data_IF_269414536931
#
_entry.id   IF_269414536931
#
_cell.length_a   1.000
_cell.length_b   1.000
_cell.length_c   1.000
_cell.angle_alpha   90.00
_cell.angle_beta   90.00
_cell.angle_gamma   90.00
#
_symmetry.space_group_name_H-M   'P 1'
#
loop_
_entity.id
_entity.type
_entity.pdbx_description
1 polymer ?
#
# COMPACT_ATOMS: atom_id res chain seq x y z
N UNK A 1 7.84 -23.68 9.16
CA UNK A 1 8.35 -24.70 8.34
C UNK A 1 8.48 -25.89 9.18
N UNK A 2 8.75 -26.51 10.12
CA UNK A 2 8.67 -27.52 10.64
C UNK A 2 7.38 -28.39 10.28
N UNK A 3 6.18 -27.98 10.66
CA UNK A 3 5.02 -28.37 10.41
C UNK A 3 4.74 -28.71 8.88
N UNK A 4 5.04 -27.87 8.00
CA UNK A 4 4.50 -28.44 6.48
C UNK A 4 5.72 -29.46 6.44
N UNK A 5 7.06 -29.47 6.47
CA UNK A 5 7.68 -31.08 5.89
C UNK A 5 7.11 -32.02 6.89
N UNK A 6 6.81 -32.14 7.84
CA UNK A 6 6.50 -33.07 8.55
C UNK A 6 4.91 -33.66 7.99
N UNK A 7 4.00 -32.71 7.53
CA UNK A 7 3.05 -32.84 6.70
C UNK A 7 3.14 -33.25 5.07
N UNK A 8 4.23 -33.22 4.99
CA UNK A 8 4.48 -33.57 3.32
C UNK A 8 5.48 -35.09 3.82
N UNK A 9 6.34 -35.26 4.51
CA UNK A 9 6.62 -36.47 5.18
C UNK A 9 5.70 -37.78 5.46
N UNK A 10 4.76 -37.37 6.38
CA UNK A 10 3.58 -38.06 6.54
C UNK A 10 2.43 -38.56 5.18
N UNK A 11 2.33 -37.90 4.47
CA UNK A 11 1.57 -37.79 3.78
C UNK A 11 2.29 -38.67 2.05
N UNK A 12 3.69 -39.01 2.36
CA UNK A 12 4.49 -39.78 1.43
C UNK A 12 4.36 -41.04 1.70
N UNK A 13 4.04 -41.55 3.61
CA UNK A 13 3.99 -42.40 3.86
C UNK A 13 2.53 -43.44 3.49
N UNK A 14 1.51 -42.37 3.65
CA UNK A 14 0.29 -42.74 3.00
C UNK A 14 0.25 -43.44 1.21
N UNK A 15 0.86 -42.69 0.87
CA UNK A 15 1.23 -42.59 -0.88
C UNK A 15 1.72 -44.24 -0.57
N UNK A 16 3.12 -44.28 -0.45
CA UNK A 16 3.49 -45.66 -0.04
C UNK A 16 2.87 -47.04 0.20
N UNK A 17 2.15 -46.44 1.59
CA UNK A 17 1.33 -47.82 1.90
C UNK A 17 -0.09 -47.98 1.24
N UNK A 18 -0.22 -46.81 0.34
CA UNK A 18 -1.82 -46.83 -0.72
C UNK A 18 -0.89 -47.99 -1.91
N UNK A 19 0.09 -47.82 -2.57
CA UNK A 19 0.93 -48.26 -2.79
C UNK A 19 1.29 -49.96 -3.00
N UNK A 20 1.56 -50.61 -1.97
CA UNK A 20 1.78 -51.20 -1.43
C UNK A 20 0.20 -52.54 -1.17
N UNK A 21 -0.88 -51.61 -0.64
CA UNK A 21 -1.84 -52.40 -1.03
C UNK A 21 -2.66 -52.64 -2.01
N UNK A 22 -2.55 -51.35 -2.90
CA UNK A 22 -3.40 -51.11 -4.42
C UNK A 22 -2.07 -52.77 -5.41
N UNK A 23 -1.17 -52.79 -4.88
CA UNK A 23 -0.19 -54.07 -5.84
C UNK A 23 -0.73 -55.43 -5.51
N UNK A 24 -1.08 -55.40 -3.83
CA UNK A 24 -1.63 -56.53 -3.93
C UNK A 24 -3.09 -56.77 -4.14
N UNK A 25 -4.03 -55.73 -3.93
CA UNK A 25 -5.66 -55.76 -4.62
C UNK A 25 -5.99 -54.76 -5.28
N UNK A 26 -5.80 -54.61 -6.78
CA UNK A 26 -6.12 -53.11 -7.17
C UNK A 26 -7.63 -52.76 -6.67
N UNK A 27 -8.49 -53.23 -6.80
CA UNK A 27 -9.60 -53.12 -6.03
C UNK A 27 -9.80 -52.46 -4.69
N UNK A 28 -8.98 -52.87 -4.08
CA UNK A 28 -9.06 -51.76 -2.50
C UNK A 28 -9.68 -50.62 -2.14
N UNK A 29 -10.77 -50.57 -1.62
CA UNK A 29 -11.68 -49.44 -0.97
C UNK A 29 -10.68 -48.25 0.10
N UNK A 30 -9.83 -48.89 1.12
CA UNK A 30 -8.97 -48.63 1.82
C UNK A 30 -7.44 -47.98 1.55
N UNK A 31 -7.37 -48.50 0.28
CA UNK A 31 -6.07 -48.09 -0.16
C UNK A 31 -6.21 -46.60 -1.43
N UNK A 32 -7.47 -46.85 -2.18
CA UNK A 32 -7.93 -46.07 -2.59
C UNK A 32 -8.03 -44.17 -1.77
N UNK A 33 -8.28 -44.64 -0.26
CA UNK A 33 -8.46 -44.06 0.47
C UNK A 33 -7.07 -43.20 0.94
N UNK A 34 -5.98 -44.32 1.38
CA UNK A 34 -4.66 -43.53 1.33
C UNK A 34 -4.15 -42.49 0.51
N UNK A 35 -4.40 -43.01 -0.67
CA UNK A 35 -3.93 -42.61 -1.85
C UNK A 35 -4.31 -40.94 -1.88
N UNK A 36 -5.75 -41.03 -2.03
CA UNK A 36 -6.58 -39.15 -1.72
C UNK A 36 -5.93 -38.26 -0.76
N UNK A 37 -5.79 -39.16 0.17
CA UNK A 37 -5.46 -38.31 1.30
C UNK A 37 -3.97 -38.21 1.64
N UNK A 38 -2.69 -38.69 0.85
CA UNK A 38 -1.50 -38.61 0.78
C UNK A 38 -1.51 -37.50 -0.43
N UNK A 39 -2.04 -37.38 -1.37
CA UNK A 39 -2.30 -36.80 -2.95
C UNK A 39 -2.74 -35.55 -2.04
N UNK A 40 -3.40 -35.40 -1.19
CA UNK A 40 -4.00 -33.89 -1.07
C UNK A 40 -2.84 -33.36 0.58
N UNK A 41 -2.55 -34.15 1.16
CA UNK A 41 -1.37 -34.15 2.06
C UNK A 41 -0.21 -33.64 1.64
N UNK A 42 0.04 -33.83 0.17
CA UNK A 42 1.29 -33.34 -0.32
C UNK A 42 1.12 -32.21 -1.28
N UNK A 43 0.10 -31.76 -1.48
CA UNK A 43 -0.10 -30.75 -2.38
C UNK A 43 -0.35 -29.41 -1.14
N UNK A 44 -1.12 -29.54 -0.28
CA UNK A 44 -1.19 -28.68 0.91
C UNK A 44 0.48 -28.53 1.90
N UNK A 45 0.95 -29.52 1.88
CA UNK A 45 2.36 -29.28 2.72
C UNK A 45 3.01 -28.91 2.01
N UNK A 46 3.04 -29.19 0.27
CA UNK A 46 3.87 -28.11 -0.25
C UNK A 46 3.68 -26.80 -0.77
N UNK A 47 2.54 -26.53 -1.06
CA UNK A 47 2.26 -25.32 -0.67
C UNK A 47 2.65 -24.27 0.46
N UNK A 48 2.32 -25.05 1.86
CA UNK A 48 2.53 -24.03 2.84
C UNK A 48 3.75 -24.03 3.28
N UNK A 49 4.65 -25.00 2.23
CA UNK A 49 6.40 -24.89 2.67
C UNK A 49 6.69 -23.59 1.62
N UNK A 50 6.24 -23.39 0.64
CA UNK A 50 6.33 -22.19 -0.44
C UNK A 50 5.95 -21.13 0.50
N UNK A 51 4.68 -21.16 0.78
CA UNK A 51 4.30 -19.74 1.37
C UNK A 51 5.02 -19.56 2.77
N UNK A 52 5.54 -20.21 3.62
CA UNK A 52 6.73 -19.92 4.76
C UNK A 52 7.92 -19.65 4.00
N UNK A 53 8.25 -20.09 3.13
CA UNK A 53 9.91 -19.54 2.44
C UNK A 53 9.57 -17.89 1.93
N UNK A 54 8.45 -18.44 1.12
CA UNK A 54 8.02 -16.70 0.97
C UNK A 54 7.55 -15.44 1.79
N UNK A 55 6.91 -15.65 2.94
CA UNK A 55 6.77 -14.82 4.02
C UNK A 55 8.47 -14.62 4.58
N UNK A 56 9.10 -15.42 4.52
CA UNK A 56 10.68 -15.23 5.31
C UNK A 56 11.18 -14.23 4.70
N UNK A 57 11.45 -14.32 3.05
CA UNK A 57 11.78 -13.40 1.81
C UNK A 57 11.46 -12.13 2.05
N UNK A 58 10.08 -12.13 2.01
CA UNK A 58 9.20 -10.59 2.27
C UNK A 58 9.59 -10.11 4.05
N UNK A 59 9.84 -10.82 4.77
CA UNK A 59 10.27 -10.14 6.43
C UNK A 59 11.24 -9.81 6.04
N UNK A 60 12.30 -10.08 5.18
CA UNK A 60 13.79 -9.49 4.69
C UNK A 60 13.53 -8.26 4.27
N UNK A 61 12.92 -7.95 3.25
CA UNK A 61 12.43 -6.78 2.77
C UNK A 61 12.12 -5.62 3.65
N UNK A 62 11.05 -6.02 4.83
CA UNK A 62 10.23 -5.23 5.83
C UNK A 62 11.05 -4.85 6.43
N UNK A 63 12.34 -5.94 6.75
CA UNK A 63 13.39 -4.86 7.80
C UNK A 63 14.12 -3.96 7.35
N UNK A 64 14.06 -4.03 5.79
CA UNK A 64 14.91 -2.93 5.10
C UNK A 64 13.99 -1.86 5.08
N UNK A 65 12.98 -1.79 4.61
CA UNK A 65 11.91 -0.46 4.54
C UNK A 65 11.96 0.20 6.21
N UNK A 66 11.52 -0.58 7.42
CA UNK A 66 11.61 -0.03 8.36
C UNK A 66 12.91 0.26 8.91
N UNK A 67 14.41 -0.24 8.20
CA UNK A 67 15.46 0.72 8.73
C UNK A 67 15.33 2.26 7.92
N UNK A 68 14.88 2.43 6.61
CA UNK A 68 14.49 3.65 6.34
C UNK A 68 14.19 4.79 7.40
N UNK A 69 12.73 3.97 7.97
CA UNK A 69 11.92 4.76 8.97
C UNK A 69 12.56 5.01 9.83
N UNK A 70 13.46 4.39 10.63
CA UNK A 70 14.47 4.52 11.54
C UNK A 70 15.30 5.68 11.52
N UNK A 71 15.61 6.17 10.09
CA UNK A 71 16.48 7.32 9.45
C UNK A 71 16.03 8.09 9.49
N UNK A 72 14.88 8.37 8.59
CA UNK A 72 13.88 9.04 8.52
C UNK A 72 13.14 10.18 9.66
N UNK A 73 13.13 9.22 10.85
CA UNK A 73 12.73 10.05 12.75
C UNK A 73 14.11 10.61 12.97
N UNK A 74 15.53 10.60 12.54
CA UNK A 74 16.22 11.26 13.03
C UNK A 74 16.07 12.72 11.86
N UNK A 75 15.43 12.70 11.26
CA UNK A 75 15.20 13.98 10.45
C UNK A 75 14.96 15.46 11.33
N UNK A 76 14.20 14.94 12.37
CA UNK A 76 13.65 16.30 12.95
C UNK A 76 15.23 17.01 13.84
N UNK A 77 16.32 16.06 14.48
CA UNK A 77 17.34 16.76 14.92
C UNK A 77 18.66 16.73 14.16
N UNK A 78 18.37 17.19 12.57
CA UNK A 78 19.09 17.59 12.13
C UNK A 78 19.30 19.04 11.59
N UNK A 79 19.93 19.39 12.55
CA UNK A 79 20.27 21.59 12.29
C UNK A 79 21.34 21.58 11.87
N UNK A 80 22.29 21.05 11.51
CA UNK A 80 23.59 21.67 10.79
C UNK A 80 24.13 21.05 9.35
N UNK A 81 25.06 21.75 8.56
CA UNK A 81 24.86 21.69 7.13
C UNK A 81 25.97 19.73 7.28
N UNK A 82 27.16 20.27 8.18
CA UNK A 82 27.45 18.85 8.47
C UNK A 82 26.89 17.51 8.62
N UNK A 83 25.43 17.74 9.57
CA UNK A 83 25.16 16.71 10.16
C UNK A 83 24.35 16.34 9.10
N UNK A 84 23.65 17.01 7.95
CA UNK A 84 22.92 17.05 6.87
C UNK A 84 24.15 16.21 5.88
N UNK A 85 25.27 16.29 5.47
CA UNK A 85 26.32 15.47 4.92
C UNK A 85 26.04 14.21 5.49
N UNK A 86 26.60 14.28 6.77
CA UNK A 86 26.28 12.96 7.69
C UNK A 86 24.97 11.99 7.19
N UNK A 87 24.12 12.60 7.34
CA UNK A 87 22.71 12.23 7.08
C UNK A 87 22.09 11.50 5.76
N UNK A 88 22.80 12.01 5.13
CA UNK A 88 22.99 11.70 3.77
C UNK A 88 23.57 10.80 3.16
N UNK A 89 25.01 10.88 3.70
CA UNK A 89 25.57 9.18 3.70
C UNK A 89 25.05 8.21 4.26
N UNK A 90 24.83 8.20 5.13
CA UNK A 90 23.87 6.95 6.14
C UNK A 90 22.70 6.18 5.43
N UNK A 91 21.96 7.61 5.04
CA UNK A 91 20.39 7.47 4.35
C UNK A 91 20.46 6.69 3.06
N UNK A 92 21.36 7.72 2.19
CA UNK A 92 21.31 6.74 0.88
C UNK A 92 21.78 5.47 0.28
N UNK A 93 22.45 4.48 0.82
CA UNK A 93 22.62 3.59 1.13
C UNK A 93 21.42 2.37 1.32
N UNK A 94 20.62 2.63 2.68
CA UNK A 94 19.92 1.99 2.82
C UNK A 94 18.55 2.42 2.18
N UNK A 95 18.23 3.30 1.25
CA UNK A 95 17.16 3.85 0.59
C UNK A 95 17.48 3.13 -0.72
N UNK A 96 18.64 2.74 -1.25
CA UNK A 96 18.74 2.47 -2.66
C UNK A 96 19.02 0.75 -2.10
N UNK A 97 19.49 0.14 -1.39
CA UNK A 97 19.40 -1.08 -0.99
C UNK A 97 17.29 -1.44 -0.92
N UNK A 98 16.71 -0.18 -0.02
CA UNK A 98 15.19 -0.83 0.15
C UNK A 98 14.64 -0.43 -1.41
N UNK A 99 14.95 0.58 -2.32
CA UNK A 99 14.38 0.30 -3.95
C UNK A 99 14.79 -1.03 -4.71
N UNK A 100 15.75 -1.26 -4.60
CA UNK A 100 16.56 -2.50 -5.05
C UNK A 100 15.31 -3.58 -4.95
N UNK A 101 15.22 -3.88 -3.62
CA UNK A 101 14.65 -5.29 -2.64
C UNK A 101 12.99 -5.04 -3.02
N UNK A 102 12.34 -3.77 -3.16
CA UNK A 102 10.92 -3.57 -3.75
C UNK A 102 10.88 -3.63 -4.89
N UNK A 103 11.57 -3.08 -6.09
CA UNK A 103 11.93 -3.61 -7.45
C UNK A 103 11.98 -4.82 -7.64
N UNK A 104 12.76 -5.55 -7.35
CA UNK A 104 12.92 -6.99 -7.56
C UNK A 104 11.82 -7.84 -7.26
N UNK A 105 11.14 -7.69 -5.93
CA UNK A 105 9.56 -7.67 -5.39
C UNK A 105 8.98 -8.07 -6.72
N UNK A 106 8.20 -6.60 -7.52
CA UNK A 106 7.28 -6.33 -7.39
C UNK A 106 7.08 -6.93 -8.75
N UNK A 107 8.37 -7.78 -9.39
CA UNK A 107 9.04 -8.59 -10.77
C UNK A 107 8.56 -10.21 -10.46
N UNK A 108 8.36 -10.48 -9.31
CA UNK A 108 7.82 -11.99 -8.91
C UNK A 108 6.27 -11.40 -8.80
N UNK A 109 5.99 -11.09 -8.04
CA UNK A 109 4.62 -10.65 -8.38
C UNK A 109 3.65 -11.21 -9.47
N UNK A 110 2.66 -12.17 -9.22
CA UNK A 110 1.62 -12.86 -10.16
C UNK A 110 0.41 -11.40 -10.35
N UNK A 111 0.36 -10.94 -8.84
CA UNK A 111 -1.25 -9.62 -9.26
C UNK A 111 -0.32 -8.63 -9.61
N UNK A 112 -0.85 -7.86 -10.78
CA UNK A 112 -0.45 -7.10 -11.55
C UNK A 112 -1.26 -5.69 -10.30
N UNK A 113 -2.33 -5.51 -9.71
CA UNK A 113 -2.47 -4.75 -9.09
C UNK A 113 -1.17 -4.01 -7.86
N UNK A 114 -0.77 -5.75 -7.14
CA UNK A 114 -0.03 -4.98 -6.11
C UNK A 114 1.23 -5.00 -6.81
N UNK A 115 1.28 -5.24 -7.45
CA UNK A 115 2.55 -4.30 -8.45
C UNK A 115 2.62 -3.46 -8.66
N UNK A 116 1.23 -2.82 -9.29
CA UNK A 116 1.44 -1.57 -9.79
C UNK A 116 1.24 -0.54 -8.33
N UNK A 117 0.39 -0.92 -7.33
CA UNK A 117 0.74 -0.13 -5.90
C UNK A 117 2.03 -0.28 -5.38
N UNK A 118 2.74 -1.16 -5.34
CA UNK A 118 4.45 -1.14 -5.05
C UNK A 118 5.07 -0.32 -5.85
N UNK A 119 4.97 0.01 -7.75
CA UNK A 119 5.86 0.55 -7.69
C UNK A 119 5.33 2.04 -8.18
N UNK A 120 4.29 2.32 -7.85
CA UNK A 120 3.15 3.86 -7.53
C UNK A 120 4.14 4.05 -6.63
N UNK A 121 4.40 3.34 -5.32
CA UNK A 121 4.65 4.12 -3.77
C UNK A 121 6.10 4.13 -3.93
N UNK A 122 6.90 2.71 -4.49
CA UNK A 122 8.20 3.00 -4.83
C UNK A 122 8.40 4.45 -5.56
N UNK A 123 8.25 4.68 -6.48
CA UNK A 123 8.34 5.96 -7.06
C UNK A 123 7.92 7.32 -6.19
N UNK A 124 7.10 7.24 -5.42
CA UNK A 124 6.71 8.25 -5.08
C UNK A 124 7.37 8.22 -3.95
N UNK A 125 8.37 7.32 -2.97
CA UNK A 125 9.70 7.34 -2.63
C UNK A 125 10.95 8.28 -2.92
N UNK A 126 11.10 7.51 -4.42
CA UNK A 126 12.16 8.24 -5.30
C UNK A 126 12.20 9.50 -5.45
N UNK A 127 10.84 10.15 -5.40
CA UNK A 127 10.88 11.56 -5.68
C UNK A 127 10.61 12.49 -4.60
N UNK A 128 10.10 12.17 -3.98
CA UNK A 128 10.47 12.37 -2.30
C UNK A 128 11.78 12.72 -1.65
N UNK A 129 12.41 11.69 -1.82
CA UNK A 129 13.91 11.70 -1.04
C UNK A 129 14.99 13.07 -1.54
N UNK A 130 15.35 13.87 -3.55
CA UNK A 130 15.63 14.88 -3.28
C UNK A 130 14.82 16.10 -2.80
N UNK A 131 13.71 15.76 -2.60
CA UNK A 131 12.91 17.25 -1.91
C UNK A 131 13.11 16.92 -0.72
N UNK A 132 13.23 15.88 0.09
CA UNK A 132 13.14 16.07 1.21
C UNK A 132 14.80 16.42 2.27
N UNK A 133 15.83 16.05 1.36
CA UNK A 133 17.45 16.74 1.21
C UNK A 133 17.48 18.28 1.00
N UNK A 134 16.31 18.95 -0.01
CA UNK A 134 16.29 20.05 0.07
C UNK A 134 16.08 20.97 0.95
N UNK A 135 14.65 20.11 1.40
CA UNK A 135 13.78 20.47 2.66
C UNK A 135 14.67 20.80 3.70
N UNK A 136 15.05 19.70 4.36
CA UNK A 136 16.28 19.96 5.57
C UNK A 136 17.14 21.38 5.24
N UNK A 137 17.71 20.98 4.19
CA UNK A 137 19.14 22.06 3.70
C UNK A 137 18.03 23.74 3.89
N UNK A 138 17.13 24.00 3.33
CA UNK A 138 16.64 25.18 3.00
C UNK A 138 15.78 25.26 4.97
N UNK A 139 15.57 24.06 5.91
CA UNK A 139 15.52 24.67 6.90
C UNK A 139 16.92 25.18 8.04
N UNK A 140 17.63 24.19 7.60
CA UNK A 140 19.09 24.78 8.46
C UNK A 140 19.53 26.24 7.83
N UNK A 141 18.69 26.46 6.62
CA UNK A 141 19.61 27.87 6.05
C UNK A 141 18.74 28.98 6.90
N UNK A 142 17.28 28.46 6.91
CA UNK A 142 16.13 29.53 7.88
C UNK A 142 16.66 29.48 8.87
N UNK A 143 16.92 28.65 9.79
CA UNK A 143 17.64 28.92 11.40
C UNK A 143 18.80 29.69 11.33
N UNK A 144 19.54 29.53 10.29
CA UNK A 144 20.73 30.44 10.62
C UNK A 144 20.16 32.14 10.29
N UNK A 145 19.48 32.20 9.16
CA UNK A 145 19.20 33.97 8.70
C UNK A 145 18.37 34.12 9.71
N UNK A 146 17.36 32.93 10.82
CA UNK A 146 16.40 33.91 11.13
C UNK A 146 14.72 34.17 11.12
N UNK A 147 15.02 33.73 9.59
CA UNK A 147 13.62 33.91 8.98
C UNK A 147 12.84 32.42 8.31
N UNK A 148 11.75 32.47 8.52
CA UNK A 148 10.69 30.95 7.78
C UNK A 148 10.93 30.12 8.52
N UNK A 149 11.62 29.76 9.24
CA UNK A 149 11.85 28.29 10.44
C UNK A 149 10.86 27.86 10.73
N UNK A 150 9.87 28.07 10.47
CA UNK A 150 8.35 28.05 10.90
C UNK A 150 8.16 27.07 9.36
N UNK A 151 7.78 27.88 8.92
CA UNK A 151 7.62 27.14 7.35
C UNK A 151 8.83 26.16 6.36
N UNK A 152 10.24 26.15 6.68
CA UNK A 152 10.95 25.41 6.56
C UNK A 152 10.37 23.98 7.07
N UNK A 153 10.26 23.90 8.26
CA UNK A 153 10.53 23.11 9.41
C UNK A 153 8.31 22.53 9.05
N UNK A 154 7.46 23.25 8.44
CA UNK A 154 6.88 22.02 8.24
C UNK A 154 7.08 21.44 6.73
N UNK A 155 7.62 22.17 5.88
CA UNK A 155 7.81 21.71 4.64
C UNK A 155 8.58 20.14 4.51
N UNK A 156 9.81 20.45 5.55
CA UNK A 156 10.48 19.29 5.61
C UNK A 156 9.56 18.07 6.42
N UNK A 157 8.49 18.22 7.84
CA UNK A 157 8.00 17.63 8.22
C UNK A 157 6.68 17.05 7.50
N UNK A 158 6.13 17.42 6.52
CA UNK A 158 5.32 17.37 5.96
C UNK A 158 6.27 15.97 4.90
N UNK A 159 7.08 16.38 4.08
CA UNK A 159 7.65 15.39 3.26
C UNK A 159 8.12 14.11 3.99
N UNK A 160 8.62 14.26 5.64
CA UNK A 160 9.40 12.68 5.78
C UNK A 160 7.54 12.16 5.89
N UNK A 161 6.82 12.66 6.79
CA UNK A 161 5.76 12.37 6.73
C UNK A 161 5.06 11.82 5.29
N UNK A 162 5.11 12.18 4.10
CA UNK A 162 4.33 11.69 3.26
C UNK A 162 5.26 10.56 2.74
N UNK A 163 6.40 10.50 2.68
CA UNK A 163 7.60 9.29 2.71
C UNK A 163 7.72 8.79 3.65
N UNK A 164 7.09 8.38 4.78
CA UNK A 164 6.37 7.50 5.66
C UNK A 164 5.82 6.92 5.54
N UNK A 165 4.20 7.57 5.06
CA UNK A 165 2.84 6.86 4.07
C UNK A 165 3.53 6.13 3.47
N UNK A 166 4.46 6.46 2.59
CA UNK A 166 4.29 5.29 1.14
C UNK A 166 5.10 4.15 1.30
N UNK A 167 6.59 4.72 2.42
CA UNK A 167 6.73 2.82 2.78
C UNK A 167 5.59 2.26 3.78
N UNK A 168 5.28 2.94 4.59
CA UNK A 168 4.19 2.09 5.44
C UNK A 168 2.95 1.36 4.02
N UNK A 169 3.01 2.09 3.42
CA UNK A 169 1.96 1.52 2.01
C UNK A 169 2.95 0.39 1.40
N UNK A 170 3.79 0.80 1.27
CA UNK A 170 4.87 -0.70 1.00
C UNK A 170 5.27 -2.11 1.58
N UNK A 171 4.88 -1.49 2.86
CA UNK A 171 5.12 -3.05 3.65
C UNK A 171 3.77 -3.08 3.73
N UNK A 172 2.53 -2.63 4.00
CA UNK A 172 0.93 -3.28 3.90
C UNK A 172 0.90 -4.36 2.77
N UNK A 173 1.27 -3.77 1.17
CA UNK A 173 0.91 -4.15 0.52
C UNK A 173 2.31 -5.55 -0.08
N UNK A 174 3.31 -5.88 0.61
CA UNK A 174 4.55 -6.77 0.22
C UNK A 174 3.67 -8.03 1.26
N UNK A 175 2.87 -7.52 2.29
CA UNK A 175 2.15 -8.66 3.23
C UNK A 175 0.76 -9.43 2.82
N UNK A 176 0.27 -8.47 1.87
CA UNK A 176 -0.90 -9.17 1.34
C UNK A 176 -0.54 -10.76 0.27
N UNK A 177 -1.35 -11.53 0.73
CA UNK A 177 -1.32 -12.79 0.68
C UNK A 177 -2.30 -13.61 -0.72
N UNK A 178 -3.53 -12.62 -0.36
CA UNK A 178 -4.95 -12.92 -0.95
C UNK A 178 -5.06 -11.94 -2.03
N UNK A 179 -6.05 -12.59 -2.73
CA UNK A 179 -6.89 -11.53 -3.89
C UNK A 179 -8.07 -10.97 -2.69
N UNK A 180 -7.84 -10.00 -2.64
CA UNK A 180 -8.97 -9.10 -1.81
C UNK A 180 -9.51 -8.18 -2.98
N UNK A 181 -10.54 -9.12 -3.69
CA UNK A 181 -11.39 -7.99 -4.33
C UNK A 181 -12.00 -7.37 -4.34
N UNK A 182 -12.53 -6.93 -2.62
CA UNK A 182 -12.82 -5.72 -2.55
C UNK A 182 -12.34 -4.69 -1.36
N UNK A 183 -11.01 -4.48 -1.37
CA UNK A 183 -10.16 -3.13 -0.66
C UNK A 183 -9.95 -2.48 -1.31
N UNK A 184 -10.19 -1.99 -2.68
CA UNK A 184 -10.15 -0.71 -3.27
C UNK A 184 -11.40 0.19 -2.86
N UNK A 185 -11.27 0.15 -1.78
CA UNK A 185 -12.15 1.78 -1.35
C UNK A 185 -10.74 2.83 -0.72
N UNK A 186 -9.86 2.44 -1.17
CA UNK A 186 -9.09 3.56 -0.60
C UNK A 186 -8.63 4.92 -1.76
N UNK A 187 -9.10 4.75 -2.67
CA UNK A 187 -9.05 5.96 -3.67
C UNK A 187 -10.44 6.37 -3.60
N UNK A 188 -11.43 5.86 -3.14
CA UNK A 188 -12.84 6.31 -2.87
C UNK A 188 -12.48 7.19 -1.93
N UNK A 189 -11.70 7.01 -0.67
CA UNK A 189 -11.60 7.78 0.49
C UNK A 189 -10.90 8.85 -0.03
N UNK A 190 -10.21 8.84 -1.06
CA UNK A 190 -8.65 10.29 -1.68
C UNK A 190 -9.67 10.98 -2.42
N UNK A 191 -10.69 10.21 -3.60
CA UNK A 191 -11.28 11.61 -4.12
C UNK A 191 -12.43 11.64 -3.62
N UNK A 192 -13.13 11.50 -2.30
CA UNK A 192 -14.00 11.90 -1.20
C UNK A 192 -13.26 12.81 -0.78
N UNK A 193 -12.11 12.88 -0.51
CA UNK A 193 -11.04 14.19 0.47
C UNK A 193 -11.07 15.09 -0.53
N UNK A 194 -10.51 14.79 -2.07
CA UNK A 194 -10.69 16.00 -2.71
C UNK A 194 -11.82 16.44 -3.58
N UNK A 195 -12.93 16.03 -3.60
CA UNK A 195 -14.53 16.44 -3.59
C UNK A 195 -14.30 17.30 -2.56
N UNK A 196 -14.57 16.72 -1.51
CA UNK A 196 -14.69 17.61 -0.15
C UNK A 196 -14.30 18.87 -0.14
N UNK A 197 -12.49 18.85 -0.17
CA UNK A 197 -11.86 20.42 -0.52
C UNK A 197 -12.35 21.37 -1.24
N UNK A 198 -12.60 20.33 -3.08
CA UNK A 198 -13.15 21.31 -4.10
C UNK A 198 -14.92 21.99 -3.58
N UNK A 199 -15.86 21.03 -2.49
CA UNK A 199 -16.43 21.57 -2.07
C UNK A 199 -16.61 22.73 -1.53
N UNK A 200 -15.33 22.60 0.04
CA UNK A 200 -15.66 23.95 0.96
C UNK A 200 -14.77 24.78 0.36
N UNK A 201 -14.25 24.84 -0.51
CA UNK A 201 -13.46 26.12 -1.58
C UNK A 201 -14.42 26.86 -2.10
N UNK A 202 -15.61 26.23 -2.46
CA UNK A 202 -16.81 26.82 -3.37
C UNK A 202 -18.05 27.35 -2.56
N UNK A 203 -18.14 26.49 -1.57
CA UNK A 203 -19.35 27.00 -0.62
C UNK A 203 -19.87 28.26 -0.55
N UNK A 204 -18.25 28.96 -0.47
CA UNK A 204 -18.74 30.18 0.27
C UNK A 204 -19.55 30.90 -1.47
N UNK A 205 -18.88 31.05 -2.23
CA UNK A 205 -19.56 31.35 -3.17
C UNK A 205 -20.94 31.62 -3.98
N UNK A 206 -20.85 29.86 -3.61
CA UNK A 206 -22.41 29.40 -4.16
C UNK A 206 -23.51 30.33 -2.93
N UNK A 207 -23.31 29.93 -1.97
CA UNK A 207 -24.37 30.83 -0.88
C UNK A 207 -24.03 32.37 -1.10
N UNK A 208 -23.08 33.15 -1.73
CA UNK A 208 -23.02 34.45 -2.18
C UNK A 208 -23.90 34.81 -3.52
N UNK A 209 -23.99 34.05 -4.33
CA UNK A 209 -25.20 34.19 -4.74
C UNK A 209 -26.32 33.82 -5.01
N UNK A 210 -26.77 32.47 -3.96
CA UNK A 210 -27.96 32.54 -3.19
C UNK A 210 -28.35 33.89 -2.67
N UNK A 211 -27.62 34.40 -2.02
CA UNK A 211 -27.70 35.68 -0.77
C UNK A 211 -28.60 37.25 -1.67
N UNK A 212 -28.16 37.07 -2.97
CA UNK A 212 -28.12 37.82 -3.98
C UNK A 212 -29.31 38.20 -4.99
N UNK A 213 -30.11 38.91 -4.57
CA UNK A 213 -31.61 38.62 -5.42
C UNK A 213 -31.22 39.36 -7.13
N UNK A 214 -29.88 39.55 -7.44
CA UNK A 214 -29.52 40.45 -8.30
C UNK A 214 -28.34 39.84 -9.60
N UNK A 215 -28.20 38.36 -8.70
CA UNK A 215 -27.59 37.28 -9.53
C UNK A 215 -28.02 37.01 -10.69
N UNK A 216 -27.02 37.75 -11.46
CA UNK A 216 -27.67 36.93 -13.26
C UNK A 216 -27.23 34.99 -13.04
N UNK A 217 -28.39 34.44 -13.37
CA UNK A 217 -28.36 33.19 -14.02
C UNK A 217 -27.24 32.87 -15.13
N UNK A 218 -26.70 32.42 -14.37
CA UNK A 218 -24.82 31.73 -15.55
C UNK A 218 -23.63 32.55 -15.36
N UNK A 219 -24.03 33.04 -13.92
CA UNK A 219 -22.26 33.66 -13.72
C UNK A 219 -21.84 32.61 -12.69
N UNK A 220 -20.55 33.05 -12.42
CA UNK A 220 -19.86 32.07 -12.01
C UNK A 220 -20.43 31.83 -10.37
N UNK A 221 -21.13 32.27 -9.55
CA UNK A 221 -22.03 31.68 -8.79
C UNK A 221 -22.97 30.49 -8.91
N UNK A 222 -23.52 30.59 -10.23
CA UNK A 222 -24.53 29.56 -10.99
C UNK A 222 -23.89 28.45 -11.92
N UNK A 223 -22.75 28.37 -12.60
CA UNK A 223 -22.05 27.28 -12.93
C UNK A 223 -21.24 26.29 -11.88
N UNK A 224 -21.57 27.00 -10.86
CA UNK A 224 -21.52 26.14 -9.07
C UNK A 224 -22.32 25.10 -8.59
N UNK A 225 -23.73 25.94 -9.11
CA UNK A 225 -24.73 24.81 -9.01
C UNK A 225 -25.33 24.00 -9.52
N UNK A 226 -25.28 23.98 -10.76
CA UNK A 226 -25.24 22.95 -11.71
C UNK A 226 -24.80 21.46 -12.05
N UNK A 227 -23.36 21.73 -11.70
CA UNK A 227 -22.60 20.18 -11.69
C UNK A 227 -22.71 20.03 -10.20
N UNK A 228 -22.92 20.75 -8.88
CA UNK A 228 -23.29 20.26 -8.04
C UNK A 228 -24.43 19.40 -7.51
N UNK A 229 -25.65 20.03 -8.76
CA UNK A 229 -26.74 19.31 -8.59
C UNK A 229 -26.77 17.66 -9.45
N UNK A 230 -26.18 18.35 -10.75
CA UNK A 230 -25.51 16.92 -11.60
C UNK A 230 -24.56 15.61 -10.68
N UNK A 231 -23.75 16.00 -10.30
CA UNK A 231 -22.62 15.57 -9.12
C UNK A 231 -23.16 14.68 -7.92
N UNK A 232 -24.32 15.44 -7.00
CA UNK A 232 -24.85 14.74 -6.27
C UNK A 232 -25.77 13.64 -6.60
N UNK A 233 -26.54 14.36 -7.50
CA UNK A 233 -27.55 13.39 -8.27
C UNK A 233 -27.44 12.09 -8.78
N UNK A 234 -25.84 11.66 -9.71
CA UNK A 234 -25.25 10.95 -10.23
C UNK A 234 -24.92 9.81 -9.01
N UNK A 235 -24.18 10.53 -8.14
CA UNK A 235 -23.64 10.22 -6.73
C UNK A 235 -24.88 9.38 -5.82
N UNK A 236 -25.97 10.07 -5.70
CA UNK A 236 -27.27 9.09 -4.78
C UNK A 236 -27.73 8.40 -6.23
N UNK A 237 -27.98 8.29 -7.03
CA UNK A 237 -28.33 7.65 -8.04
C UNK A 237 -27.46 6.27 -7.92
N UNK A 238 -26.06 5.95 -7.86
CA UNK A 238 -25.26 4.98 -7.85
C UNK A 238 -25.34 4.24 -6.44
N UNK A 239 -25.02 4.77 -5.30
CA UNK A 239 -25.77 4.30 -3.97
C UNK A 239 -27.36 3.42 -3.99
N UNK A 240 -28.19 4.17 -4.56
CA UNK A 240 -29.71 3.83 -4.70
C UNK A 240 -29.70 2.78 -5.55
N UNK A 241 -28.62 2.34 -6.70
CA UNK A 241 -28.61 0.79 -7.68
C UNK A 241 -27.73 0.25 -6.82
N UNK A 242 -26.81 0.53 -6.53
CA UNK A 242 -26.17 -0.22 -5.54
C UNK A 242 -27.12 -1.09 -4.42
N UNK A 243 -27.45 -0.49 -3.78
CA UNK A 243 -29.01 -0.80 -2.49
C UNK A 243 -29.82 -2.02 -3.73
N UNK A 244 -30.10 -1.37 -4.67
CA UNK A 244 -30.93 -2.64 -5.39
C UNK A 244 -30.83 -3.89 -5.61
N UNK A 245 -29.31 -3.53 -6.32
CA UNK A 245 -28.57 -5.05 -6.44
C UNK A 245 -28.05 -6.49 -4.82
N UNK A 246 -28.28 -6.27 -4.22
CA UNK A 246 -28.02 -6.52 -2.92
C UNK A 246 -29.36 -7.05 -1.86
N UNK A 247 -30.60 -6.75 -2.64
CA UNK A 247 -31.75 -6.98 -2.24
C UNK A 247 -32.65 -7.97 -3.15
N UNK A 248 -31.59 -8.47 -4.24
CA UNK A 248 -32.46 -10.21 -5.28
C UNK A 248 -31.61 -11.15 -5.65
#
# INVERSE_FOLDING_TARGET
MPPALRRVEDSSLYLLDASDMLRSDPYSGPARKKLIEGSRGILQGTSALLLAFDESEVRKIIRVCKSVLEYLAITEVVDRMEDLVTFVKNLSPVLTKMTKEVDNREKELTHQVHREMLIRSLDQVKQLTPVLISGIKIFITASQSGQGIKEAQNNRDYTVRKMSDEIHEIIRVLQLTTYDEDEWDADDLTVMKKAQNAIEGKMKNANDWLLDPAALVGSLGNCLCIPFFCQVVVFFFNIISFRSRTLS
#
